data_IF_707181852911
#
_entry.id   IF_707181852911
#
_cell.length_a   1.000
_cell.length_b   1.000
_cell.length_c   1.000
_cell.angle_alpha   90.00
_cell.angle_beta   90.00
_cell.angle_gamma   90.00
#
_symmetry.space_group_name_H-M   'P 1'
#
loop_
_entity.id
_entity.type
_entity.pdbx_description
1 polymer ?
#
# COMPACT_ATOMS: atom_id res chain seq x y z
N UNK A 1 7.39 10.63 -7.54
CA UNK A 1 7.95 9.44 -6.89
C UNK A 1 7.14 8.66 -5.83
N UNK A 2 6.67 7.65 -5.81
CA UNK A 2 5.54 6.65 -4.39
C UNK A 2 6.93 6.20 -4.03
N UNK A 3 7.03 6.22 -2.83
CA UNK A 3 8.07 5.55 -1.72
C UNK A 3 7.28 4.50 -1.81
N UNK A 4 8.54 3.83 -0.90
CA UNK A 4 8.18 2.01 -0.56
C UNK A 4 8.18 2.13 0.76
N UNK A 5 8.62 0.86 1.56
CA UNK A 5 8.37 0.78 2.94
C UNK A 5 7.39 0.21 3.50
N UNK A 6 7.06 -1.10 2.79
CA UNK A 6 6.04 -2.01 2.98
C UNK A 6 4.67 -1.43 3.39
N UNK A 7 4.41 -0.23 3.20
CA UNK A 7 3.19 0.80 3.23
C UNK A 7 3.26 1.09 5.10
N UNK A 8 4.23 0.92 5.61
CA UNK A 8 4.38 0.87 7.13
C UNK A 8 5.48 2.52 7.49
N UNK A 9 6.16 2.18 6.95
CA UNK A 9 7.28 3.46 7.14
C UNK A 9 7.60 4.17 5.56
N UNK A 10 8.21 4.65 5.65
CA UNK A 10 8.82 6.11 4.51
C UNK A 10 8.26 8.05 4.69
N UNK A 11 8.97 8.08 4.03
CA UNK A 11 8.47 9.84 3.80
C UNK A 11 9.40 10.49 1.90
N UNK A 12 8.24 11.34 1.66
CA UNK A 12 8.74 11.83 0.40
C UNK A 12 9.79 13.09 0.59
N UNK A 13 10.46 13.00 1.88
CA UNK A 13 11.59 13.96 2.20
C UNK A 13 13.19 13.39 1.30
N UNK A 14 13.98 14.64 1.44
CA UNK A 14 14.97 14.52 0.60
C UNK A 14 16.24 13.69 1.20
N UNK A 15 16.01 13.55 2.19
CA UNK A 15 17.13 12.76 3.21
C UNK A 15 17.26 11.53 2.33
N UNK A 16 16.12 10.79 2.45
CA UNK A 16 15.76 9.54 1.42
C UNK A 16 15.61 9.63 0.17
N UNK A 17 15.44 10.77 -0.37
CA UNK A 17 15.08 10.65 -1.57
C UNK A 17 15.24 11.85 -2.51
N UNK A 18 16.36 12.41 -2.35
CA UNK A 18 17.72 13.73 -2.78
C UNK A 18 16.89 13.97 -3.95
N UNK A 19 16.42 14.35 -4.85
CA UNK A 19 16.13 15.18 -6.63
C UNK A 19 17.31 15.15 -7.34
N UNK A 20 19.07 15.11 -6.36
CA UNK A 20 19.92 16.10 -7.16
C UNK A 20 20.77 15.44 -8.37
N UNK A 21 20.25 14.32 -9.03
CA UNK A 21 20.53 13.25 -10.06
C UNK A 21 19.39 13.11 -11.11
N UNK A 22 18.30 13.27 -10.42
CA UNK A 22 17.15 13.53 -11.75
C UNK A 22 16.58 15.05 -12.06
N UNK A 23 17.46 16.07 -11.36
CA UNK A 23 17.01 17.28 -11.82
C UNK A 23 17.92 17.92 -13.01
N UNK A 24 19.19 16.94 -13.48
CA UNK A 24 19.95 16.89 -14.16
C UNK A 24 19.53 17.05 -15.51
N UNK A 25 18.55 15.73 -15.62
CA UNK A 25 17.82 15.70 -16.92
C UNK A 25 16.89 16.25 -17.51
N UNK A 26 16.23 17.44 -17.02
CA UNK A 26 15.08 18.57 -17.44
C UNK A 26 14.04 18.25 -17.10
N UNK A 27 13.68 17.42 -15.92
CA UNK A 27 12.61 17.02 -15.68
C UNK A 27 11.78 17.71 -14.33
N UNK A 28 10.51 18.27 -13.50
CA UNK A 28 10.02 18.05 -12.39
C UNK A 28 10.11 17.25 -11.60
N UNK A 29 10.56 16.55 -10.58
CA UNK A 29 10.44 15.60 -9.39
C UNK A 29 9.48 16.12 -8.61
N UNK A 30 8.35 15.53 -8.50
CA UNK A 30 7.48 15.32 -7.23
C UNK A 30 7.76 14.07 -6.40
N UNK A 31 7.65 14.40 -5.04
CA UNK A 31 7.66 13.72 -4.30
C UNK A 31 6.44 13.91 -2.97
N UNK A 32 6.03 12.82 -2.66
CA UNK A 32 4.49 12.90 -1.67
C UNK A 32 4.66 12.29 -0.51
N UNK A 33 3.89 12.72 0.51
CA UNK A 33 3.56 11.64 1.84
C UNK A 33 2.28 10.99 1.21
N UNK A 34 2.07 10.05 1.71
CA UNK A 34 0.46 9.30 2.77
C UNK A 34 0.61 8.70 3.53
N UNK A 35 -0.24 8.35 4.01
CA UNK A 35 -0.79 7.69 5.14
C UNK A 35 -0.45 6.37 5.07
N UNK A 36 0.16 5.58 6.33
CA UNK A 36 0.50 4.54 6.44
C UNK A 36 0.26 3.98 7.51
N UNK A 37 0.48 2.27 7.41
CA UNK A 37 0.32 1.66 8.68
C UNK A 37 -1.03 1.42 8.62
N UNK A 38 -1.84 1.24 10.02
CA UNK A 38 -3.55 0.95 10.30
C UNK A 38 -3.69 2.40 9.56
N UNK A 39 -3.25 3.54 10.27
CA UNK A 39 -4.06 4.87 9.59
C UNK A 39 -4.05 5.07 8.24
N UNK A 40 -3.23 4.61 7.32
CA UNK A 40 -3.52 4.74 5.98
C UNK A 40 -4.41 3.30 5.21
N UNK A 41 -4.48 2.14 6.19
CA UNK A 41 -4.72 0.95 5.42
C UNK A 41 -5.84 0.35 6.62
N UNK A 42 -6.32 0.52 7.27
CA UNK A 42 -7.13 -0.36 7.96
C UNK A 42 -8.45 0.02 7.36
N UNK A 43 -9.46 -1.31 8.05
CA UNK A 43 -10.64 -1.38 6.87
C UNK A 43 -11.73 -2.10 7.84
N UNK A 44 -12.82 -2.21 7.70
CA UNK A 44 -14.03 -2.93 8.66
C UNK A 44 -14.33 -4.12 7.66
N UNK A 45 -14.02 -3.67 6.42
CA UNK A 45 -14.39 -5.30 5.59
C UNK A 45 -16.07 -4.75 4.92
N UNK A 46 -16.39 -3.11 5.29
CA UNK A 46 -17.57 -3.25 4.72
C UNK A 46 -17.67 -1.42 4.42
N UNK A 47 -18.66 -0.75 4.16
CA UNK A 47 -18.59 0.72 3.73
C UNK A 47 -18.47 1.73 4.52
N UNK A 48 -17.98 1.49 6.19
CA UNK A 48 -17.81 2.09 6.84
C UNK A 48 -16.50 2.54 6.76
N UNK A 49 -15.50 1.60 7.03
CA UNK A 49 -13.99 1.67 6.61
C UNK A 49 -13.27 1.18 5.11
N UNK A 50 -14.02 1.65 4.35
CA UNK A 50 -13.37 0.63 3.05
C UNK A 50 -12.08 -0.02 2.66
N UNK A 51 -11.04 0.93 3.21
CA UNK A 51 -9.69 0.88 3.32
C UNK A 51 -8.97 1.17 2.25
N UNK A 52 -7.97 1.29 2.06
CA UNK A 52 -6.80 2.06 1.16
C UNK A 52 -6.59 3.29 1.50
N UNK A 53 -7.10 4.13 2.22
CA UNK A 53 -6.82 6.05 2.66
C UNK A 53 -5.51 5.85 2.04
N UNK A 54 -4.74 5.50 2.31
CA UNK A 54 -3.34 6.21 1.60
C UNK A 54 -3.36 5.81 0.22
N UNK A 55 -3.78 4.72 -0.04
CA UNK A 55 -3.68 4.89 -1.61
C UNK A 55 -4.29 6.34 -2.39
N UNK A 56 -5.65 6.43 -1.89
CA UNK A 56 -6.86 7.45 -1.86
C UNK A 56 -5.69 8.89 -1.73
N UNK A 57 -5.13 8.62 -0.89
CA UNK A 57 -4.30 10.09 -0.36
C UNK A 57 -3.09 10.25 -1.97
N UNK A 58 -2.82 9.30 -2.00
CA UNK A 58 -1.87 9.15 -3.58
C UNK A 58 -2.92 9.76 -4.59
N UNK A 59 -3.88 9.17 -4.48
CA UNK A 59 -4.76 9.74 -5.94
C UNK A 59 -5.01 11.47 -5.68
N UNK A 60 -5.35 11.47 -4.73
CA UNK A 60 -5.43 12.84 -4.37
C UNK A 60 -4.46 14.09 -4.62
N UNK A 61 -2.82 13.72 -4.59
CA UNK A 61 -1.67 14.11 -4.84
C UNK A 61 -1.89 14.19 -6.15
N UNK A 62 -1.73 13.03 -7.03
CA UNK A 62 -1.73 13.33 -8.59
C UNK A 62 -2.91 13.70 -9.37
N UNK A 63 -3.72 14.01 -8.57
CA UNK A 63 -4.78 15.32 -8.91
C UNK A 63 -4.44 16.69 -8.62
N UNK A 64 -4.06 16.92 -7.75
CA UNK A 64 -3.19 17.86 -7.18
C UNK A 64 -1.91 18.21 -8.26
N UNK A 65 -0.87 17.52 -8.86
CA UNK A 65 -0.09 17.60 -9.87
C UNK A 65 -1.04 17.48 -10.90
N UNK A 66 -1.72 17.01 -11.33
CA UNK A 66 -2.76 17.48 -13.03
C UNK A 66 -2.78 18.93 -12.85
N UNK A 67 -3.57 19.11 -11.68
CA UNK A 67 -4.15 20.56 -11.77
C UNK A 67 -3.41 21.73 -11.59
N UNK A 68 -1.75 21.53 -10.97
CA UNK A 68 -1.07 22.95 -10.48
C UNK A 68 0.43 22.49 -10.89
N UNK A 69 0.45 21.41 -11.80
CA UNK A 69 2.57 21.28 -12.25
C UNK A 69 2.45 22.17 -13.42
N UNK A 70 1.17 22.99 -13.84
CA UNK A 70 1.55 23.57 -14.91
C UNK A 70 2.14 24.92 -14.15
N UNK A 71 1.70 25.39 -13.06
CA UNK A 71 2.16 26.24 -12.16
C UNK A 71 3.87 26.26 -12.07
N UNK A 72 4.51 24.96 -11.85
CA UNK A 72 5.90 25.19 -11.54
C UNK A 72 6.44 24.64 -13.19
N UNK A 73 5.92 24.70 -14.52
CA UNK A 73 6.54 25.16 -15.83
C UNK A 73 6.42 23.13 -16.17
N UNK A 74 5.58 22.52 -15.52
CA UNK A 74 5.43 21.53 -15.95
C UNK A 74 4.03 20.90 -16.63
N UNK A 75 4.52 19.98 -17.92
CA UNK A 75 3.39 19.79 -18.38
C UNK A 75 2.44 18.61 -18.10
N UNK A 76 1.19 19.03 -17.60
CA UNK A 76 0.18 18.16 -17.27
C UNK A 76 -0.14 16.78 -18.07
N UNK A 77 0.26 17.13 -19.48
CA UNK A 77 -0.51 15.93 -20.47
C UNK A 77 1.05 14.57 -20.51
N UNK A 78 1.84 15.02 -19.85
CA UNK A 78 3.31 14.49 -19.46
C UNK A 78 3.76 13.58 -18.12
N UNK A 79 2.85 13.20 -17.42
CA UNK A 79 3.34 12.72 -16.54
C UNK A 79 3.59 11.36 -16.56
N UNK A 80 4.79 11.16 -15.46
CA UNK A 80 5.01 9.50 -15.47
C UNK A 80 4.58 9.25 -14.15
N UNK A 81 4.40 8.47 -13.32
CA UNK A 81 4.13 7.81 -12.01
C UNK A 81 5.33 6.92 -11.92
N UNK A 82 5.64 6.49 -10.66
CA UNK A 82 7.15 6.21 -10.58
C UNK A 82 7.44 5.56 -9.38
N UNK A 83 7.63 4.14 -8.35
CA UNK A 83 7.93 3.84 -7.45
C UNK A 83 8.58 2.42 -6.72
N UNK A 84 9.39 2.27 -5.94
CA UNK A 84 10.11 0.90 -5.42
C UNK A 84 9.07 0.29 -4.49
N UNK A 85 9.13 -0.83 -4.87
CA UNK A 85 8.59 -1.61 -3.34
C UNK A 85 6.97 -1.77 -3.55
N UNK A 86 6.59 -1.43 -2.20
CA UNK A 86 5.14 -0.75 -1.62
C UNK A 86 4.89 -0.19 -2.57
N UNK A 87 5.47 0.96 -3.24
CA UNK A 87 5.20 2.52 -3.95
C UNK A 87 5.37 1.70 -5.55
N UNK A 88 6.12 0.79 -5.97
CA UNK A 88 5.71 0.46 -7.42
C UNK A 88 4.41 -0.94 -7.19
N UNK A 89 4.05 -1.30 -6.40
CA UNK A 89 2.74 -2.05 -6.32
C UNK A 89 1.68 -0.84 -6.04
N UNK A 90 1.72 0.48 -5.54
CA UNK A 90 0.64 1.21 -5.43
C UNK A 90 0.80 2.26 -6.80
N UNK A 91 2.13 2.01 -7.96
CA UNK A 91 1.85 2.52 -9.32
C UNK A 91 1.28 1.42 -10.02
N UNK A 92 1.33 0.35 -9.76
CA UNK A 92 0.71 -1.07 -10.53
C UNK A 92 -1.07 -0.75 -10.09
N UNK A 93 -1.13 -0.64 -8.74
CA UNK A 93 -2.71 -0.21 -8.74
C UNK A 93 -3.43 0.73 -8.92
N UNK A 94 -2.36 1.75 -9.37
CA UNK A 94 -3.38 3.39 -10.13
C UNK A 94 -3.16 2.96 -11.80
N UNK A 95 -2.64 2.60 -12.12
CA UNK A 95 -2.92 1.64 -13.55
C UNK A 95 -4.10 0.89 -13.60
N UNK A 96 -4.66 -0.01 -12.46
CA UNK A 96 -5.60 -0.93 -12.68
C UNK A 96 -6.65 -0.27 -12.33
N UNK A 97 -6.83 0.82 -11.54
CA UNK A 97 -7.87 1.64 -10.52
C UNK A 97 -8.58 2.66 -11.55
N UNK A 98 -9.61 2.38 -12.09
CA UNK A 98 -10.56 3.44 -12.06
C UNK A 98 -10.51 5.06 -11.61
N UNK A 99 -9.63 4.82 -10.39
CA UNK A 99 -10.08 6.11 -9.84
C UNK A 99 -9.19 7.01 -9.96
N UNK A 100 -8.00 6.62 -10.51
CA UNK A 100 -6.74 7.35 -10.91
C UNK A 100 -6.99 7.78 -12.57
N UNK A 101 -7.59 7.22 -13.34
CA UNK A 101 -7.82 6.89 -14.61
C UNK A 101 -7.62 8.40 -15.30
N UNK A 102 -6.90 8.93 -16.17
CA UNK A 102 -6.59 10.12 -16.83
C UNK A 102 -5.61 11.20 -16.01
N UNK A 103 -5.05 10.67 -14.79
CA UNK A 103 -3.91 11.22 -14.01
C UNK A 103 -2.76 11.46 -14.44
N UNK A 104 -2.24 10.12 -15.43
CA UNK A 104 -0.58 9.91 -15.72
C UNK A 104 -0.82 9.63 -17.15
N UNK A 105 0.29 9.23 -17.46
CA UNK A 105 0.72 9.10 -18.92
C UNK A 105 1.56 7.80 -19.23
N UNK A 106 2.76 7.42 -18.05
CA UNK A 106 3.44 6.51 -17.91
C UNK A 106 3.33 6.19 -16.44
N UNK A 107 3.99 4.49 -16.11
CA UNK A 107 4.44 3.98 -14.97
C UNK A 107 5.91 3.47 -14.97
N UNK A 108 6.73 3.59 -14.02
CA UNK A 108 8.11 2.92 -13.94
C UNK A 108 7.79 2.15 -12.62
N UNK A 109 7.49 0.73 -12.25
CA UNK A 109 7.13 -0.33 -11.16
C UNK A 109 8.64 -1.07 -10.63
N UNK A 110 9.41 -0.76 -9.49
CA UNK A 110 10.72 -1.02 -9.32
C UNK A 110 10.24 -2.16 -8.45
N UNK A 111 10.99 -3.20 -8.44
CA UNK A 111 11.00 -4.66 -7.34
C UNK A 111 9.40 -5.09 -6.64
N UNK A 112 8.17 -4.53 -7.45
CA UNK A 112 7.13 -4.92 -7.17
C UNK A 112 6.20 -4.64 -7.91
N UNK A 113 4.64 -5.28 -8.01
CA UNK A 113 3.37 -5.47 -8.65
C UNK A 113 2.65 -5.71 -7.68
N UNK A 114 0.95 -5.27 -8.19
CA UNK A 114 -0.19 -5.77 -8.03
C UNK A 114 -0.51 -7.10 -8.83
N UNK A 115 -0.03 -8.46 -7.93
CA UNK A 115 -0.35 -9.68 -8.48
C UNK A 115 -1.36 -10.36 -8.07
N UNK A 116 -2.21 -11.83 -8.63
CA UNK A 116 -2.90 -12.44 -7.84
C UNK A 116 -3.27 -12.78 -6.98
N UNK A 117 -4.40 -12.53 -5.90
CA UNK A 117 -4.27 -12.59 -4.73
C UNK A 117 -3.35 -11.58 -3.82
N UNK A 118 -2.94 -10.63 -4.37
CA UNK A 118 -1.81 -9.52 -3.50
C UNK A 118 -2.77 -8.38 -2.61
N UNK A 119 -4.07 -8.59 -2.59
CA UNK A 119 -4.92 -7.87 -2.41
C UNK A 119 -6.00 -8.59 -1.41
N UNK A 120 -6.02 -10.12 -1.32
CA UNK A 120 -6.56 -10.80 -0.15
C UNK A 120 -5.74 -10.80 1.33
N UNK A 121 -5.70 -9.84 1.77
CA UNK A 121 -4.67 -9.09 2.91
C UNK A 121 -5.83 -9.33 4.09
N UNK A 122 -6.01 -10.13 4.99
CA UNK A 122 -7.20 -9.81 6.25
C UNK A 122 -7.35 -8.62 6.99
N UNK A 123 -6.79 -7.23 6.27
CA UNK A 123 -7.13 -6.33 6.79
C UNK A 123 -7.84 -6.14 8.18
N UNK A 124 -9.32 -6.75 7.70
CA UNK A 124 -10.43 -6.35 8.57
C UNK A 124 -10.40 -6.53 9.84
N UNK A 125 -10.05 -8.67 9.28
CA UNK A 125 -10.19 -9.19 11.00
C UNK A 125 -8.95 -8.69 11.40
N UNK A 126 -7.39 -8.31 11.35
CA UNK A 126 -6.27 -7.01 11.97
C UNK A 126 -6.56 -6.25 12.60
N UNK A 127 -7.94 -5.56 11.87
CA UNK A 127 -8.45 -4.25 12.49
C UNK A 127 -9.09 -4.59 14.03
N UNK A 128 -9.84 -5.13 13.74
CA UNK A 128 -10.70 -5.69 15.11
C UNK A 128 -10.14 -6.47 16.10
N UNK A 129 -8.92 -7.22 15.90
CA UNK A 129 -7.83 -7.82 16.59
C UNK A 129 -7.10 -6.35 16.91
N UNK A 130 -6.65 -5.40 16.55
CA UNK A 130 -6.23 -4.33 17.00
C UNK A 130 -6.79 -4.13 17.90
N UNK A 131 -8.11 -3.74 17.72
CA UNK A 131 -9.05 -2.75 18.40
C UNK A 131 -9.23 -3.48 20.10
N UNK A 132 -9.47 -4.57 19.96
CA UNK A 132 -9.67 -5.68 20.51
C UNK A 132 -8.80 -5.54 21.67
N UNK A 133 -7.34 -5.50 21.49
CA UNK A 133 -6.26 -5.74 22.58
C UNK A 133 -6.10 -4.01 22.51
N UNK A 134 -6.59 -3.16 22.47
CA UNK A 134 -6.59 -1.47 23.19
C UNK A 134 -7.50 -1.57 23.61
N UNK A 135 -8.57 -2.54 23.96
CA UNK A 135 -9.92 -2.34 24.48
C UNK A 135 -11.37 -2.31 24.72
N UNK A 136 -11.08 -2.73 23.06
CA UNK A 136 -12.62 -2.25 21.97
C UNK A 136 -13.29 -4.12 22.38
N UNK A 137 -14.65 -3.74 23.18
CA UNK A 137 -15.09 -4.75 23.62
C UNK A 137 -15.50 -6.08 22.34
N UNK A 138 -15.69 -7.36 22.74
CA UNK A 138 -16.35 -7.94 21.52
C UNK A 138 -17.33 -7.79 20.81
N UNK A 139 -17.83 -8.23 20.00
CA UNK A 139 -18.66 -7.99 19.25
C UNK A 139 -19.46 -6.54 18.45
N UNK A 140 -18.45 -5.68 18.95
CA UNK A 140 -18.79 -4.07 18.12
C UNK A 140 -18.67 -3.87 16.63
N UNK A 141 -19.67 -3.35 16.29
CA UNK A 141 -20.10 -2.69 15.35
C UNK A 141 -19.09 -2.04 14.87
N UNK A 142 -19.13 -2.66 13.23
CA UNK A 142 -18.07 -1.27 12.36
C UNK A 142 -17.96 -0.02 13.08
N UNK A 143 -19.28 0.91 12.94
CA UNK A 143 -19.36 2.50 13.15
C UNK A 143 -18.74 1.91 14.83
N UNK A 144 -18.95 1.40 15.81
CA UNK A 144 -18.62 1.54 16.95
C UNK A 144 -17.05 1.38 16.91
N UNK A 145 -16.44 0.39 16.41
CA UNK A 145 -14.79 0.24 15.89
C UNK A 145 -14.22 1.25 15.38
N UNK A 146 -15.04 2.23 14.19
CA UNK A 146 -14.69 3.31 14.01
C UNK A 146 -14.20 4.66 14.60
N UNK A 147 -15.37 4.44 16.12
CA UNK A 147 -15.99 5.86 16.81
C UNK A 147 -14.39 5.18 17.79
N UNK A 148 -14.47 3.68 18.20
CA UNK A 148 -12.86 3.54 19.38
C UNK A 148 -11.74 4.17 18.84
N UNK A 149 -11.70 3.74 17.52
CA UNK A 149 -10.24 3.90 17.03
C UNK A 149 -9.43 5.58 16.71
N UNK A 150 -10.69 6.29 16.70
CA UNK A 150 -10.62 7.91 16.44
C UNK A 150 -10.00 8.29 17.74
N UNK A 151 -10.77 7.87 18.59
CA UNK A 151 -10.59 8.18 20.19
C UNK A 151 -9.19 7.56 20.46
N UNK A 152 -8.66 6.76 19.92
CA UNK A 152 -7.07 6.15 20.57
C UNK A 152 -6.21 6.82 20.06
N UNK A 153 -5.21 7.32 20.57
CA UNK A 153 -3.79 8.21 20.56
C UNK A 153 -3.68 7.54 18.64
N UNK A 154 -2.91 8.61 18.10
CA UNK A 154 -2.21 8.15 16.83
C UNK A 154 -0.86 7.22 17.30
N UNK A 155 -0.06 7.61 17.67
CA UNK A 155 1.04 7.16 18.26
C UNK A 155 0.80 5.29 18.90
N UNK A 156 -0.42 5.29 19.68
CA UNK A 156 -0.86 4.01 20.08
C UNK A 156 -1.17 3.31 19.46
N UNK A 157 -1.76 3.42 18.40
CA UNK A 157 -2.37 2.57 17.11
C UNK A 157 -1.19 2.34 16.07
N UNK A 158 0.14 3.40 15.65
CA UNK A 158 0.81 3.07 15.22
C UNK A 158 1.94 2.16 16.27
N UNK A 159 2.39 2.15 17.23
CA UNK A 159 3.23 1.62 18.04
C UNK A 159 2.76 0.09 18.32
N UNK A 160 0.88 0.15 18.59
CA UNK A 160 0.44 -1.08 19.20
C UNK A 160 0.15 -2.46 17.95
N UNK A 161 0.25 -1.72 16.56
CA UNK A 161 -0.31 -2.10 15.38
C UNK A 161 0.23 -3.31 15.37
N UNK A 162 1.38 -4.06 15.47
CA UNK A 162 1.80 -5.56 15.81
C UNK A 162 0.94 -7.12 16.53
N UNK A 163 0.33 -6.08 17.23
CA UNK A 163 -0.28 -6.79 17.75
C UNK A 163 -2.02 -7.18 17.41
N UNK A 164 -2.32 -7.09 16.53
CA UNK A 164 -3.35 -7.59 15.15
C UNK A 164 -2.90 -8.96 14.74
N UNK A 165 -1.46 -9.55 14.95
CA UNK A 165 -1.10 -10.72 14.14
C UNK A 165 -1.79 -11.79 14.70
N UNK A 166 -1.84 -12.67 14.00
CA UNK A 166 -2.09 -13.96 14.08
C UNK A 166 -1.53 -14.77 14.60
N UNK A 167 -1.54 -16.39 14.89
CA UNK A 167 -0.21 -16.98 15.31
C UNK A 167 0.00 -17.67 13.58
N UNK A 168 -0.70 -17.66 13.04
CA UNK A 168 -0.10 -17.98 12.01
C UNK A 168 1.12 -16.84 10.98
N UNK A 169 -0.08 -15.48 11.58
CA UNK A 169 1.58 -14.21 11.00
C UNK A 169 2.40 -14.40 12.13
N UNK A 170 2.92 -14.61 13.21
CA UNK A 170 3.96 -14.58 13.91
C UNK A 170 4.47 -15.47 13.27
N UNK A 171 4.15 -16.77 13.05
CA UNK A 171 5.13 -17.77 12.13
C UNK A 171 5.99 -17.42 11.10
N UNK A 172 4.94 -16.93 10.66
CA UNK A 172 5.61 -16.46 9.08
C UNK A 172 6.37 -14.56 8.88
N UNK A 173 6.42 -14.44 10.15
CA UNK A 173 6.81 -13.12 10.82
C UNK A 173 6.39 -11.67 9.86
N UNK A 174 5.19 -11.84 9.36
CA UNK A 174 4.29 -10.64 8.76
C UNK A 174 4.97 -9.42 9.66
N UNK A 175 5.61 -8.65 8.69
CA UNK A 175 6.16 -7.09 9.08
C UNK A 175 4.74 -5.91 8.93
N UNK A 176 3.95 -6.32 7.96
CA UNK A 176 3.40 -5.10 6.99
C UNK A 176 1.77 -5.82 7.56
N UNK A 177 1.49 -5.95 8.78
CA UNK A 177 0.13 -5.96 8.70
C UNK A 177 -1.08 -5.62 8.17
N UNK A 178 -0.59 -3.83 7.59
CA UNK A 178 -1.87 -2.99 6.91
C UNK A 178 -1.76 -2.48 6.02
N UNK A 179 -2.25 -2.62 4.63
CA UNK A 179 -1.64 -3.12 3.54
C UNK A 179 -2.81 -3.21 2.31
N UNK A 180 -2.52 -2.82 1.06
CA UNK A 180 -3.90 -2.57 -0.13
C UNK A 180 -4.44 -4.14 0.11
N UNK A 181 -6.07 -3.68 0.21
CA UNK A 181 -6.97 -4.76 0.09
C UNK A 181 -7.99 -4.31 -0.89
N UNK A 182 -8.89 -5.34 -0.95
CA UNK A 182 -10.39 -5.31 -1.81
C UNK A 182 -11.32 -4.30 -0.38
N UNK A 183 -11.55 -3.34 -1.86
CA UNK A 183 -12.59 -2.57 -1.26
C UNK A 183 -14.34 -3.11 -1.55
N UNK A 184 -15.18 -2.71 -0.84
CA UNK A 184 -16.74 -3.14 -1.35
C UNK A 184 -16.57 -2.32 -2.22
N UNK A 185 -17.52 -3.46 -3.61
CA UNK A 185 -17.86 -2.91 -4.80
C UNK A 185 -18.64 -1.76 -4.90
N UNK A 186 -19.65 -1.73 -3.63
CA UNK A 186 -20.69 -0.45 -3.86
C UNK A 186 -20.13 0.59 -3.23
N UNK A 187 -19.04 0.74 -2.28
CA UNK A 187 -18.53 2.08 -1.77
C UNK A 187 -18.62 2.97 -2.64
N UNK A 188 -19.06 4.23 -2.65
CA UNK A 188 -18.96 5.31 -3.50
C UNK A 188 -17.86 5.64 -4.23
N UNK A 189 -16.60 5.36 -3.58
CA UNK A 189 -15.35 6.05 -3.69
C UNK A 189 -14.61 4.56 -3.76
N UNK A 190 -14.32 3.91 -4.75
CA UNK A 190 -13.65 2.31 -4.83
C UNK A 190 -12.33 2.69 -5.65
N UNK A 191 -11.51 2.20 -5.06
CA UNK A 191 -9.92 2.07 -5.68
C UNK A 191 -9.60 1.09 -6.71
N UNK A 192 -10.08 0.14 -5.68
CA UNK A 192 -9.73 -1.51 -6.27
C UNK A 192 -11.31 -2.63 -5.47
N UNK A 193 -11.91 -2.78 -5.97
CA UNK A 193 -12.85 -4.13 -5.25
C UNK A 193 -12.94 -5.42 -6.15
N UNK A 194 -11.78 -5.44 -6.91
CA UNK A 194 -11.51 -6.88 -7.64
C UNK A 194 -10.16 -7.31 -7.48
N UNK A 195 -9.72 -8.41 -7.64
CA UNK A 195 -8.09 -9.26 -7.70
C UNK A 195 -7.62 -8.23 -9.01
N UNK A 196 -6.10 -8.22 -8.93
CA UNK A 196 -5.32 -7.71 -10.20
C UNK A 196 -5.59 -8.61 -11.12
N UNK A 197 -5.59 -9.71 -11.11
CA UNK A 197 -5.80 -10.70 -12.48
C UNK A 197 -6.59 -10.32 -13.36
N UNK A 198 -8.19 -10.30 -12.95
CA UNK A 198 -9.40 -10.10 -12.95
C UNK A 198 -9.33 -8.31 -13.67
N UNK A 199 -9.00 -7.82 -13.07
CA UNK A 199 -9.01 -6.64 -14.13
C UNK A 199 -8.34 -6.54 -15.40
N UNK A 200 -7.02 -7.13 -15.41
CA UNK A 200 -6.03 -7.30 -16.32
C UNK A 200 -6.67 -8.09 -17.37
N UNK A 201 -7.64 -9.55 -16.98
CA UNK A 201 -8.02 -10.39 -17.90
C UNK A 201 -9.33 -9.84 -18.63
N UNK A 202 -10.29 -8.27 -18.18
CA UNK A 202 -11.20 -7.85 -18.28
C UNK A 202 -10.64 -6.87 -19.37
N UNK A 203 -9.17 -6.21 -19.45
CA UNK A 203 -8.95 -5.48 -20.12
C UNK A 203 -9.19 -4.00 -19.48
N UNK A 204 -10.27 -3.42 -18.80
CA UNK A 204 -10.78 -3.09 -18.12
C UNK A 204 -9.86 -1.75 -17.07
N UNK A 205 -8.65 -1.01 -17.97
CA UNK A 205 -7.41 -0.55 -16.55
C UNK A 205 -6.78 0.60 -17.49
N UNK A 206 -6.06 1.30 -17.04
CA UNK A 206 -5.78 2.81 -17.58
C UNK A 206 -4.59 1.93 -19.17
N UNK A 207 -4.71 2.37 -19.74
CA UNK A 207 -3.65 1.72 -21.13
C UNK A 207 -2.62 2.77 -21.33
N UNK A 208 -1.60 2.76 -20.70
CA UNK A 208 0.09 3.29 -20.57
C UNK A 208 1.14 2.56 -20.92
N UNK A 209 1.62 3.06 -21.40
CA UNK A 209 3.64 2.77 -21.23
C UNK A 209 4.18 1.99 -20.15
N UNK A 210 4.47 1.16 -19.64
CA UNK A 210 4.93 0.69 -18.47
C UNK A 210 6.37 -0.47 -18.17
N UNK A 211 7.19 0.24 -17.43
CA UNK A 211 8.34 -0.39 -17.41
C UNK A 211 8.44 -1.05 -15.86
N UNK A 212 8.79 -2.49 -16.07
CA UNK A 212 8.73 -3.38 -14.69
C UNK A 212 10.35 -3.49 -14.43
N UNK A 213 11.00 -4.09 -13.52
CA UNK A 213 12.33 -4.08 -13.27
C UNK A 213 12.65 -4.51 -12.01
N UNK A 214 13.29 -5.84 -12.14
CA UNK A 214 13.85 -6.28 -10.15
C UNK A 214 15.51 -6.15 -10.55
N UNK A 215 15.32 -6.38 -9.52
CA UNK A 215 17.34 -6.29 -8.73
C UNK A 215 17.71 -7.47 -9.44
N UNK A 216 18.84 -7.62 -9.48
CA UNK A 216 19.23 -9.68 -9.57
C UNK A 216 19.09 -10.38 -8.36
N UNK A 217 19.23 -10.04 -7.06
CA UNK A 217 18.94 -10.68 -5.85
C UNK A 217 18.03 -10.03 -4.94
N UNK A 218 16.81 -10.06 -5.06
CA UNK A 218 15.54 -9.32 -4.47
C UNK A 218 15.68 -9.73 -2.85
N UNK A 219 15.74 -10.78 -3.14
CA UNK A 219 15.50 -11.87 -1.38
C UNK A 219 16.97 -11.81 -0.98
N UNK A 220 17.96 -10.86 -1.12
CA UNK A 220 18.75 -10.68 0.15
C UNK A 220 18.44 -9.66 1.04
N UNK A 221 17.53 -9.07 0.83
CA UNK A 221 16.75 -8.52 1.48
C UNK A 221 15.75 -8.93 2.62
N UNK A 222 15.13 -9.46 2.30
CA UNK A 222 14.71 -10.65 3.39
C UNK A 222 15.72 -12.04 4.03
N UNK A 223 16.50 -11.82 3.52
CA UNK A 223 18.23 -13.37 4.17
C UNK A 223 18.54 -12.44 5.65
N UNK A 224 18.78 -11.09 5.25
CA UNK A 224 18.43 -10.36 6.55
C UNK A 224 17.51 -10.44 7.58
N UNK A 225 15.90 -10.65 7.51
CA UNK A 225 15.25 -10.56 8.59
C UNK A 225 14.90 -11.82 9.15
N UNK A 226 15.23 -13.02 8.20
CA UNK A 226 14.71 -14.31 8.46
C UNK A 226 16.04 -14.55 9.65
N UNK A 227 16.83 -14.04 9.61
CA UNK A 227 18.08 -14.20 10.27
C UNK A 227 17.66 -14.66 11.92
N UNK A 228 16.58 -15.31 12.43
CA UNK A 228 16.24 -15.68 13.52
C UNK A 228 16.24 -17.61 13.17
N UNK A 229 17.25 -18.36 13.96
CA UNK A 229 17.42 -19.71 13.67
C UNK A 229 16.05 -20.24 13.87
N UNK A 230 15.12 -19.76 14.60
CA UNK A 230 13.81 -20.47 15.33
C UNK A 230 12.43 -20.58 13.88
N UNK A 231 12.31 -19.29 13.07
CA UNK A 231 11.85 -19.49 11.85
C UNK A 231 12.13 -20.61 10.90
N UNK A 232 13.77 -20.76 10.40
CA UNK A 232 13.79 -21.33 9.74
C UNK A 232 13.34 -23.34 10.33
N UNK A 233 13.80 -23.31 11.54
CA UNK A 233 13.01 -24.58 12.19
C UNK A 233 11.65 -24.73 11.78
N UNK A 234 11.13 -23.39 12.80
CA UNK A 234 9.32 -23.75 12.15
C UNK A 234 9.40 -23.55 10.48
N UNK A 235 9.61 -23.46 9.86
CA UNK A 235 9.14 -23.30 7.98
C UNK A 235 9.54 -24.45 7.72
N UNK A 236 11.05 -25.32 7.74
CA UNK A 236 11.23 -26.53 7.75
C UNK A 236 10.46 -27.57 8.04
N UNK A 237 9.71 -27.57 9.60
CA UNK A 237 8.79 -28.53 9.75
C UNK A 237 7.44 -28.37 9.72
N UNK A 238 7.50 -27.57 9.19
CA UNK A 238 6.03 -26.81 8.74
C UNK A 238 5.63 -26.53 6.72
N UNK A 239 5.86 -27.52 6.17
CA UNK A 239 6.32 -27.04 4.30
C UNK A 239 5.01 -26.32 3.87
N UNK A 240 4.08 -26.79 4.37
CA UNK A 240 2.26 -25.82 3.84
C UNK A 240 2.47 -24.59 4.42
N UNK A 241 3.53 -23.89 5.47
CA UNK A 241 3.22 -22.82 5.64
C UNK A 241 4.20 -21.76 4.64
N UNK A 242 4.77 -22.25 3.63
CA UNK A 242 5.48 -21.33 2.28
C UNK A 242 4.56 -21.84 1.51
N UNK A 243 3.50 -22.23 1.69
CA UNK A 243 2.38 -22.60 0.78
C UNK A 243 1.01 -21.73 0.38
#
# INVERSE_FOLDING_TARGET
>A
WIYGGGYTIGSGNTDMYGPDYLLQHGVLVVTLNYRLGVLGFMSTGDSVVTGNMGLKDQVLALRWVKDNISAFGGDTDNITIFGESAGSRACHLHVLSPMAKGLFHRAICQSSVAFPGSLNTPVAERTFRLARHLGLKEGASSEELLAFMRDVPARTLVEQMLHCRSDKDKIVQESFPFRPTLEPADAEETLVSQDPADIIASGNFTKVPIIFGVTSAEGYLYAGMLGKQEAWRSLDGNLELLV
#
